data_IF_917034414533
#
_entry.id   IF_917034414533
#
_cell.length_a   1.000
_cell.length_b   1.000
_cell.length_c   1.000
_cell.angle_alpha   90.00
_cell.angle_beta   90.00
_cell.angle_gamma   90.00
#
_symmetry.space_group_name_H-M   'P 1'
#
loop_
_entity.id
_entity.type
_entity.pdbx_description
1 polymer ?
#
# COMPACT_ATOMS: atom_id res chain seq x y z
N UNK A 1 -71.96 11.25 19.71
CA UNK A 1 -71.48 11.64 18.15
C UNK A 1 -70.08 11.52 17.51
N UNK A 2 -69.43 12.05 18.31
CA UNK A 2 -67.82 12.40 18.15
C UNK A 2 -67.05 11.02 17.97
N UNK A 3 -66.73 10.13 19.01
CA UNK A 3 -66.52 9.13 19.67
C UNK A 3 -66.76 8.28 18.52
N UNK A 4 -68.37 8.09 17.67
CA UNK A 4 -68.16 6.74 16.73
C UNK A 4 -67.71 7.23 15.73
N UNK A 5 -67.38 8.50 15.20
CA UNK A 5 -67.10 8.92 13.88
C UNK A 5 -65.84 8.43 13.81
N UNK A 6 -64.88 9.04 15.55
CA UNK A 6 -63.51 8.16 15.35
C UNK A 6 -62.88 6.75 15.42
N UNK A 7 -64.04 6.22 16.23
CA UNK A 7 -64.46 4.80 15.90
C UNK A 7 -64.14 4.03 14.59
N UNK A 8 -65.24 4.60 13.65
CA UNK A 8 -65.39 4.54 12.56
C UNK A 8 -64.10 4.67 11.78
N UNK A 9 -63.41 5.87 11.37
CA UNK A 9 -62.34 6.14 10.82
C UNK A 9 -61.11 5.35 11.61
N UNK A 10 -61.00 4.90 12.96
CA UNK A 10 -59.68 3.76 12.48
C UNK A 10 -60.51 2.24 12.15
N UNK A 11 -61.78 2.14 12.13
CA UNK A 11 -62.10 0.92 11.55
C UNK A 11 -61.31 0.89 9.83
N UNK A 12 -61.95 2.30 9.39
CA UNK A 12 -61.55 2.57 7.84
C UNK A 12 -60.11 2.34 7.97
N UNK A 13 -59.49 2.81 8.62
CA UNK A 13 -57.92 2.50 8.34
C UNK A 13 -57.06 1.47 8.27
N UNK A 14 -57.85 0.69 9.39
CA UNK A 14 -57.69 -0.78 9.63
C UNK A 14 -57.79 -1.53 8.51
N UNK A 15 -58.96 -1.36 7.46
CA UNK A 15 -59.38 -1.87 5.97
C UNK A 15 -58.41 -1.35 5.26
N UNK A 16 -57.90 -0.13 4.84
CA UNK A 16 -56.39 0.02 4.36
C UNK A 16 -55.19 -0.86 4.65
N UNK A 17 -55.54 -0.54 5.74
CA UNK A 17 -53.40 -1.06 6.22
C UNK A 17 -53.88 -3.10 6.04
N UNK A 18 -55.27 -3.33 6.22
CA UNK A 18 -55.15 -4.82 5.91
C UNK A 18 -55.27 -5.54 4.60
N UNK A 19 -55.82 -4.85 3.40
CA UNK A 19 -55.97 -4.42 2.09
C UNK A 19 -54.45 -4.27 1.11
N UNK A 20 -53.67 -3.60 2.02
CA UNK A 20 -52.06 -2.82 1.76
C UNK A 20 -51.37 -4.25 2.17
N UNK A 21 -50.99 -4.48 3.51
CA UNK A 21 -49.91 -5.28 3.85
C UNK A 21 -49.85 -6.49 3.24
N UNK A 22 -50.22 -7.22 2.48
CA UNK A 22 -50.13 -8.49 2.16
C UNK A 22 -49.38 -7.80 0.62
N UNK A 23 -49.70 -6.94 -0.45
CA UNK A 23 -49.03 -6.38 -1.43
C UNK A 23 -47.49 -6.08 -0.79
N UNK A 24 -47.29 -5.29 -0.30
CA UNK A 24 -46.05 -4.59 0.84
C UNK A 24 -45.08 -6.10 0.71
N UNK A 25 -45.41 -7.04 1.72
CA UNK A 25 -44.92 -8.30 2.11
C UNK A 25 -44.34 -8.50 0.87
N UNK A 26 -45.33 -8.99 0.14
CA UNK A 26 -44.86 -9.67 -1.03
C UNK A 26 -43.49 -8.77 -2.11
N UNK A 27 -44.01 -7.64 -1.97
CA UNK A 27 -43.05 -6.51 -3.13
C UNK A 27 -41.70 -6.65 -2.07
N UNK A 28 -41.60 -6.66 -0.86
CA UNK A 28 -40.08 -6.82 -0.53
C UNK A 28 -39.94 -8.13 -0.16
N UNK A 29 -40.23 -8.87 -0.54
CA UNK A 29 -39.71 -10.48 -0.62
C UNK A 29 -39.45 -10.87 -2.07
N UNK A 30 -39.78 -10.42 -3.06
CA UNK A 30 -39.29 -10.23 -3.77
C UNK A 30 -38.25 -9.41 -4.84
N UNK A 31 -38.49 -8.39 -4.07
CA UNK A 31 -36.82 -7.18 -3.37
C UNK A 31 -35.90 -8.05 -2.74
N UNK A 32 -36.08 -8.46 -1.76
CA UNK A 32 -35.07 -9.12 -0.80
C UNK A 32 -34.49 -10.53 -1.81
N UNK A 33 -35.34 -11.11 -2.71
CA UNK A 33 -34.83 -12.38 -3.23
C UNK A 33 -34.19 -11.87 -4.64
N UNK A 34 -34.54 -10.75 -5.27
CA UNK A 34 -33.45 -10.29 -6.42
C UNK A 34 -32.09 -9.87 -5.54
N UNK A 35 -32.32 -9.35 -4.41
CA UNK A 35 -30.78 -8.92 -3.82
C UNK A 35 -29.66 -9.67 -3.73
N UNK A 36 -30.71 -11.08 -3.12
CA UNK A 36 -29.98 -12.78 -2.55
C UNK A 36 -28.98 -13.34 -3.59
N UNK A 37 -30.07 -12.92 -4.90
CA UNK A 37 -29.25 -13.72 -6.41
C UNK A 37 -28.52 -12.20 -6.85
N UNK A 38 -28.35 -11.37 -6.73
CA UNK A 38 -27.60 -10.47 -7.42
C UNK A 38 -26.37 -10.60 -6.61
N UNK A 39 -26.14 -10.74 -5.08
CA UNK A 39 -25.44 -10.99 -4.40
C UNK A 39 -24.53 -12.47 -4.55
N UNK A 40 -25.27 -13.17 -4.75
CA UNK A 40 -24.94 -14.81 -4.87
C UNK A 40 -24.29 -14.75 -6.14
N UNK A 41 -24.47 -14.18 -7.05
CA UNK A 41 -23.59 -13.56 -8.60
C UNK A 41 -22.31 -12.83 -8.46
N UNK A 42 -22.55 -11.34 -7.30
CA UNK A 42 -21.23 -10.58 -7.36
C UNK A 42 -20.21 -11.53 -6.62
N UNK A 43 -20.47 -11.91 -5.84
CA UNK A 43 -19.82 -12.45 -4.71
C UNK A 43 -18.39 -13.06 -4.92
N UNK A 44 -18.70 -13.68 -5.72
CA UNK A 44 -17.91 -14.63 -6.40
C UNK A 44 -16.56 -14.07 -7.54
N UNK A 45 -17.30 -12.89 -7.97
CA UNK A 45 -16.52 -12.20 -9.00
C UNK A 45 -15.59 -11.24 -8.25
N UNK A 46 -16.53 -10.15 -7.15
CA UNK A 46 -15.45 -9.41 -5.83
C UNK A 46 -14.58 -10.15 -5.48
N UNK A 47 -14.51 -11.40 -4.86
CA UNK A 47 -13.67 -12.29 -4.56
C UNK A 47 -12.35 -12.69 -5.34
N UNK A 48 -12.59 -13.38 -6.68
CA UNK A 48 -11.67 -13.13 -7.71
C UNK A 48 -11.20 -12.01 -7.83
N UNK A 49 -11.49 -11.08 -8.23
CA UNK A 49 -10.90 -9.82 -8.22
C UNK A 49 -10.28 -9.34 -7.32
N UNK A 50 -10.45 -9.27 -5.90
CA UNK A 50 -9.33 -9.24 -4.40
C UNK A 50 -8.17 -10.32 -4.69
N UNK A 51 -8.52 -11.51 -5.08
CA UNK A 51 -7.01 -12.11 -5.55
C UNK A 51 -6.45 -11.53 -6.55
N UNK A 52 -6.84 -11.47 -7.69
CA UNK A 52 -6.06 -11.16 -8.69
C UNK A 52 -5.54 -9.81 -8.59
N UNK A 53 -6.07 -8.69 -7.82
CA UNK A 53 -5.73 -7.85 -7.23
C UNK A 53 -4.38 -7.92 -6.16
N UNK A 54 -4.85 -9.14 -5.30
CA UNK A 54 -3.49 -9.08 -4.13
C UNK A 54 -1.93 -9.98 -5.00
N UNK A 55 -1.98 -10.59 -5.74
CA UNK A 55 -1.28 -11.31 -6.62
C UNK A 55 -0.85 -10.53 -7.58
N UNK A 56 -1.65 -9.63 -8.28
CA UNK A 56 -0.92 -8.79 -8.70
C UNK A 56 0.49 -7.34 -8.19
N UNK A 57 -0.14 -7.16 -6.89
CA UNK A 57 0.14 -6.16 -5.50
C UNK A 57 1.84 -7.10 -5.76
N UNK A 58 1.52 -8.63 -5.04
CA UNK A 58 2.64 -9.28 -4.67
C UNK A 58 3.68 -9.66 -5.65
N UNK A 59 3.46 -9.83 -6.74
CA UNK A 59 4.18 -9.61 -8.01
C UNK A 59 4.74 -8.53 -8.10
N UNK A 60 4.22 -6.91 -7.98
CA UNK A 60 4.59 -5.71 -8.34
C UNK A 60 5.95 -5.68 -7.06
N UNK A 61 5.87 -5.93 -5.84
CA UNK A 61 6.56 -6.02 -5.03
C UNK A 61 7.69 -6.73 -5.16
N UNK A 62 8.00 -7.96 -5.28
CA UNK A 62 8.92 -8.97 -6.16
C UNK A 62 9.54 -8.03 -6.79
N UNK A 63 8.82 -7.72 -8.27
CA UNK A 63 9.90 -7.30 -8.64
C UNK A 63 10.67 -5.93 -7.68
N UNK A 64 10.13 -5.51 -7.44
CA UNK A 64 10.84 -3.50 -6.75
C UNK A 64 11.83 -4.65 -5.72
N UNK A 65 11.63 -5.23 -4.78
CA UNK A 65 12.68 -6.08 -4.24
C UNK A 65 14.00 -6.83 -4.82
N UNK A 66 13.52 -7.56 -6.02
CA UNK A 66 14.46 -7.83 -6.84
C UNK A 66 15.82 -6.83 -7.83
N UNK A 67 14.70 -5.67 -7.93
CA UNK A 67 15.19 -3.99 -8.40
C UNK A 67 16.11 -4.03 -7.49
N UNK A 68 15.84 -3.51 -6.25
CA UNK A 68 16.76 -2.82 -5.16
C UNK A 68 17.72 -3.72 -4.49
N UNK A 69 18.20 -5.27 -4.32
CA UNK A 69 18.25 -6.08 -4.50
C UNK A 69 19.80 -6.01 -5.31
N UNK A 70 19.35 -6.01 -6.56
CA UNK A 70 20.40 -6.07 -7.39
C UNK A 70 21.02 -4.38 -7.51
N UNK A 71 20.53 -3.72 -7.29
CA UNK A 71 21.07 -1.59 -7.43
C UNK A 71 21.96 -2.03 -6.06
N UNK A 72 21.88 -2.60 -4.93
CA UNK A 72 22.24 -2.57 -3.71
C UNK A 72 23.60 -3.22 -3.98
N UNK A 73 23.66 -4.70 -4.52
CA UNK A 73 24.50 -5.77 -5.44
C UNK A 73 25.56 -4.75 -6.01
N UNK A 74 25.50 -4.21 -6.93
CA UNK A 74 25.97 -3.22 -7.94
C UNK A 74 26.87 -2.31 -7.48
N UNK A 75 26.08 -1.39 -6.44
CA UNK A 75 26.53 0.08 -5.70
C UNK A 75 27.62 -0.95 -4.88
N UNK A 76 27.43 -1.86 -4.47
CA UNK A 76 28.51 -2.47 -2.97
C UNK A 76 29.73 -3.35 -4.07
N UNK A 77 29.18 -3.47 -5.19
CA UNK A 77 30.83 -4.08 -6.04
C UNK A 77 31.27 -2.52 -6.44
N UNK A 78 30.62 -1.46 -7.27
CA UNK A 78 31.34 -0.20 -7.88
C UNK A 78 31.98 -0.02 -6.06
N UNK A 79 31.57 0.06 -5.11
CA UNK A 79 32.49 0.54 -3.76
C UNK A 79 33.38 -0.36 -3.83
N UNK A 80 33.59 -1.39 -3.58
CA UNK A 80 34.59 -2.39 -3.47
C UNK A 80 35.75 -2.35 -4.12
N UNK A 81 35.66 -2.08 -6.03
CA UNK A 81 36.05 -1.51 -7.08
C UNK A 81 36.79 -0.08 -6.27
N UNK A 82 36.05 1.00 -6.55
CA UNK A 82 36.86 2.22 -5.72
C UNK A 82 37.87 1.82 -4.59
N UNK A 83 37.39 1.23 -3.67
CA UNK A 83 38.25 1.15 -2.48
C UNK A 83 39.58 0.45 -2.77
N UNK A 84 39.79 -0.67 -3.94
CA UNK A 84 40.47 -0.95 -4.31
C UNK A 84 41.63 -0.18 -5.33
N UNK A 85 40.91 0.72 -6.10
CA UNK A 85 41.44 1.41 -6.61
C UNK A 85 42.87 2.45 -5.93
N UNK A 86 41.72 3.04 -5.21
CA UNK A 86 42.70 4.19 -4.11
C UNK A 86 43.27 3.19 -3.12
N UNK A 87 43.01 2.24 -2.79
CA UNK A 87 44.62 1.41 -2.17
C UNK A 87 45.48 1.44 -3.38
N UNK A 88 45.34 0.80 -4.69
CA UNK A 88 46.68 0.72 -5.38
C UNK A 88 47.27 1.88 -5.83
N UNK A 89 46.11 3.25 -5.95
CA UNK A 89 46.91 4.68 -6.20
C UNK A 89 47.86 5.06 -4.90
N UNK A 90 47.19 4.33 -3.71
CA UNK A 90 48.47 4.85 -2.46
C UNK A 90 49.36 3.83 -2.66
N UNK A 91 49.62 2.67 -3.04
CA UNK A 91 50.58 1.97 -3.00
C UNK A 91 51.57 2.27 -4.68
N UNK A 92 51.03 2.84 -5.64
CA UNK A 92 51.92 3.79 -6.40
C UNK A 92 52.66 4.86 -6.11
N UNK A 93 51.98 5.97 -5.00
CA UNK A 93 52.35 7.02 -4.50
C UNK A 93 53.70 6.59 -3.93
N UNK A 94 53.18 5.85 -2.59
CA UNK A 94 54.57 5.20 -1.70
C UNK A 94 55.64 4.51 -2.51
N UNK A 95 55.29 3.78 -3.56
CA UNK A 95 56.49 3.15 -4.54
C UNK A 95 57.30 4.36 -5.49
N UNK A 96 56.93 6.17 -5.87
CA UNK A 96 56.90 6.86 -6.14
C UNK A 96 56.45 7.24 -7.61
N UNK A 97 55.82 6.29 -7.79
CA UNK A 97 54.90 6.37 -9.14
C UNK A 97 53.47 7.04 -9.41
N UNK A 98 53.97 8.57 -9.72
CA UNK A 98 52.84 9.55 -9.29
C UNK A 98 51.74 9.30 -10.98
N UNK A 99 52.33 8.76 -12.15
CA UNK A 99 51.69 8.59 -12.90
C UNK A 99 50.59 8.00 -12.78
N UNK A 100 51.16 6.06 -12.03
CA UNK A 100 50.37 5.08 -11.55
C UNK A 100 49.23 5.61 -10.57
N UNK A 101 49.53 6.06 -9.99
CA UNK A 101 48.89 6.92 -8.58
C UNK A 101 47.57 7.47 -9.14
N UNK A 102 48.02 8.83 -9.93
CA UNK A 102 47.53 9.55 -11.08
C UNK A 102 46.14 8.43 -11.62
N UNK A 103 46.86 7.69 -12.57
CA UNK A 103 46.01 6.86 -13.30
C UNK A 103 44.71 6.27 -12.66
N UNK A 104 45.14 5.61 -11.35
CA UNK A 104 44.48 4.72 -10.18
C UNK A 104 43.38 5.64 -9.58
N UNK A 105 43.69 6.91 -9.33
CA UNK A 105 42.55 7.67 -8.82
C UNK A 105 41.55 8.18 -9.49
N UNK A 106 41.90 8.21 -11.04
CA UNK A 106 41.17 9.34 -12.54
C UNK A 106 40.04 7.65 -12.28
N UNK A 107 40.50 6.28 -11.86
CA UNK A 107 39.48 5.26 -12.52
C UNK A 107 38.71 5.11 -10.78
N UNK A 108 39.36 5.33 -10.16
CA UNK A 108 38.39 5.05 -8.62
C UNK A 108 37.46 6.38 -8.68
N UNK A 109 37.70 7.82 -9.14
CA UNK A 109 36.37 9.00 -9.59
C UNK A 109 35.71 8.03 -10.52
N UNK A 110 35.72 7.33 -11.60
CA UNK A 110 34.72 7.01 -12.55
C UNK A 110 34.11 6.02 -12.20
N UNK A 111 34.72 5.11 -11.16
CA UNK A 111 33.85 4.11 -10.38
C UNK A 111 32.55 4.98 -9.52
N UNK A 112 32.97 5.87 -8.82
CA UNK A 112 32.21 6.71 -7.86
C UNK A 112 30.94 6.81 -9.05
N UNK A 113 31.40 7.43 -9.89
CA UNK A 113 30.54 7.95 -10.86
C UNK A 113 29.50 6.81 -11.32
N UNK A 114 29.88 5.95 -11.34
CA UNK A 114 28.67 4.81 -11.31
C UNK A 114 28.01 4.71 -10.55
N UNK A 115 28.68 4.63 -9.58
CA UNK A 115 27.95 4.23 -8.14
C UNK A 115 26.47 5.24 -7.98
N UNK A 116 26.81 6.24 -7.87
CA UNK A 116 25.84 7.20 -7.95
C UNK A 116 24.61 7.35 -9.05
N UNK A 117 25.41 6.84 -10.44
CA UNK A 117 24.17 7.45 -11.82
C UNK A 117 23.50 5.99 -12.11
N UNK A 118 24.08 4.52 -11.14
CA UNK A 118 23.21 3.53 -11.34
C UNK A 118 22.14 3.01 -10.89
N UNK A 119 21.17 4.22 -11.28
CA UNK A 119 19.37 3.44 -10.97
C UNK A 119 18.99 2.86 -12.30
N UNK A 120 19.06 1.28 -12.19
CA UNK A 120 18.75 0.50 -13.31
C UNK A 120 16.53 0.84 -13.02
N UNK A 121 16.85 1.63 -14.45
CA UNK A 121 14.91 2.07 -14.79
C UNK A 121 14.36 0.77 -14.58
N UNK A 122 13.31 0.50 -14.12
CA UNK A 122 12.22 -0.38 -13.92
C UNK A 122 11.66 -0.17 -15.04
N UNK A 123 11.52 -0.75 -16.09
CA UNK A 123 10.04 -1.12 -16.38
C UNK A 123 9.25 -2.01 -15.63
N UNK A 124 8.56 -1.47 -15.27
CA UNK A 124 7.70 -2.12 -14.75
C UNK A 124 6.62 -2.05 -15.78
N UNK A 125 6.21 -3.41 -16.41
CA UNK A 125 5.34 -3.45 -17.34
C UNK A 125 3.73 -3.01 -16.81
N UNK A 126 3.38 -1.85 -18.06
CA UNK A 126 2.24 -1.19 -17.58
C UNK A 126 0.97 -1.87 -18.39
N UNK A 127 0.31 -2.32 -17.98
CA UNK A 127 -0.79 -3.49 -18.29
C UNK A 127 -1.92 -1.95 -18.62
N UNK A 128 -2.82 -2.33 -19.63
CA UNK A 128 -3.69 -0.61 -20.06
C UNK A 128 -4.73 -1.03 -19.07
N UNK A 129 -5.20 -0.37 -18.58
CA UNK A 129 -6.38 0.12 -17.50
C UNK A 129 -5.86 -0.12 -16.40
N UNK A 130 -4.87 -0.42 -15.84
CA UNK A 130 -4.22 -0.94 -14.49
C UNK A 130 -3.25 0.45 -13.77
N UNK A 131 -3.61 0.71 -12.87
CA UNK A 131 -2.86 1.57 -12.29
C UNK A 131 -2.44 1.45 -11.00
N UNK A 132 -1.22 1.75 -10.63
CA UNK A 132 -0.40 1.01 -9.04
C UNK A 132 -0.15 2.38 -8.40
N UNK A 133 -0.40 1.89 -7.18
CA UNK A 133 -0.34 3.51 -6.05
C UNK A 133 0.86 2.30 -5.04
N UNK A 134 1.82 3.21 -4.44
CA UNK A 134 2.55 2.55 -3.15
C UNK A 134 1.37 3.08 -2.40
N UNK A 135 1.04 2.47 -1.18
CA UNK A 135 0.61 2.80 -0.36
C UNK A 135 1.18 2.19 1.27
N UNK A 136 1.34 2.32 2.54
CA UNK A 136 1.18 1.68 3.48
C UNK A 136 0.52 1.01 4.56
N UNK A 137 0.75 0.05 4.57
CA UNK A 137 -0.19 -1.15 5.69
C UNK A 137 0.92 -1.01 6.78
N UNK A 138 -0.33 -1.28 7.97
CA UNK A 138 0.04 -1.60 9.70
C UNK A 138 0.41 -3.00 9.46
N UNK A 139 1.20 -3.83 9.65
CA UNK A 139 1.28 -5.25 9.94
C UNK A 139 0.80 -5.87 11.45
N UNK A 140 1.36 -5.11 12.00
CA UNK A 140 1.13 -4.95 13.46
C UNK A 140 1.07 -3.57 14.59
N UNK A 141 0.39 -4.21 15.81
CA UNK A 141 0.93 -3.13 16.25
C UNK A 141 0.84 -3.73 18.16
N UNK A 142 1.82 -2.97 18.76
CA UNK A 142 2.05 -3.50 19.95
C UNK A 142 2.07 -2.04 20.96
N UNK A 143 0.75 -2.14 21.62
CA UNK A 143 0.24 -0.67 22.08
C UNK A 143 0.63 -0.90 23.28
N UNK A 144 1.51 -1.85 23.92
CA UNK A 144 2.48 -1.85 25.22
C UNK A 144 4.09 -0.82 24.84
N UNK A 145 3.98 -0.73 23.48
CA UNK A 145 5.28 -0.11 23.13
C UNK A 145 5.29 1.24 22.21
N UNK A 146 4.06 1.42 22.14
CA UNK A 146 3.52 2.50 21.67
C UNK A 146 3.20 3.80 22.25
N UNK A 147 4.20 4.77 22.47
CA UNK A 147 4.69 5.98 23.06
C UNK A 147 2.74 6.96 23.38
N UNK A 148 3.04 7.63 24.33
CA UNK A 148 1.96 8.64 24.16
C UNK A 148 1.63 9.66 23.04
N UNK A 149 2.59 10.09 22.83
CA UNK A 149 2.61 10.74 21.60
C UNK A 149 3.64 10.77 20.81
N UNK A 150 3.82 10.54 19.79
CA UNK A 150 5.24 10.78 18.88
C UNK A 150 4.83 11.81 17.50
N UNK A 151 5.89 12.79 17.17
CA UNK A 151 6.18 13.72 16.68
C UNK A 151 4.86 15.11 16.98
N UNK A 152 4.36 15.22 18.37
CA UNK A 152 4.03 16.07 18.55
C UNK A 152 2.36 15.82 18.21
N UNK A 153 1.55 14.48 17.96
CA UNK A 153 0.68 13.79 17.74
C UNK A 153 0.43 12.90 19.00
N UNK A 154 -0.53 13.15 19.53
CA UNK A 154 -1.05 11.70 19.94
C UNK A 154 -1.66 10.77 19.84
N UNK A 155 -1.11 9.85 19.81
CA UNK A 155 -1.19 8.32 19.16
C UNK A 155 -1.79 7.11 20.15
N UNK A 156 -2.23 7.50 21.82
CA UNK A 156 -2.41 7.16 22.63
C UNK A 156 -4.36 7.30 23.28
N UNK A 157 -5.14 6.33 23.17
CA UNK A 157 -5.03 5.01 22.92
C UNK A 157 -5.07 4.75 21.09
N UNK A 158 -4.13 3.62 20.76
CA UNK A 158 -3.67 3.70 19.87
C UNK A 158 -4.83 4.18 18.51
N UNK A 159 -4.75 5.24 18.03
CA UNK A 159 -5.47 5.59 17.04
C UNK A 159 -4.73 5.60 15.43
N UNK A 160 -4.98 4.56 15.18
CA UNK A 160 -4.54 3.73 13.65
C UNK A 160 -4.57 4.81 12.60
N UNK A 161 -5.79 5.52 12.90
CA UNK A 161 -5.90 6.21 11.88
C UNK A 161 -4.58 7.85 11.84
N UNK A 162 -4.41 7.83 12.77
CA UNK A 162 -3.47 9.40 13.62
C UNK A 162 -2.45 8.35 12.74
N UNK A 163 -1.81 7.72 13.57
CA UNK A 163 -0.86 6.62 13.15
C UNK A 163 -0.44 6.37 11.60
N UNK A 164 -1.44 5.63 11.08
CA UNK A 164 -1.49 5.78 9.29
C UNK A 164 -1.16 7.22 8.66
N UNK A 165 -1.58 8.61 9.19
CA UNK A 165 -1.24 9.66 8.88
C UNK A 165 0.48 10.13 8.64
N UNK A 166 0.56 10.09 10.11
CA UNK A 166 2.67 9.79 10.53
C UNK A 166 2.99 9.54 9.35
N UNK A 167 2.88 7.96 9.61
CA UNK A 167 4.01 7.17 8.03
C UNK A 167 3.23 7.67 6.75
N UNK A 168 2.00 8.04 6.51
CA UNK A 168 1.91 8.41 4.71
C UNK A 168 2.55 9.42 4.76
N UNK A 169 2.43 10.84 5.56
CA UNK A 169 3.38 12.15 6.01
C UNK A 169 4.80 12.16 5.73
N UNK A 170 5.52 10.93 6.65
CA UNK A 170 6.78 10.80 6.41
C UNK A 170 7.58 9.92 5.27
N UNK A 171 6.52 9.26 4.32
CA UNK A 171 6.44 8.37 3.03
C UNK A 171 7.32 7.24 3.78
N UNK A 172 6.74 7.11 5.41
CA UNK A 172 7.47 5.51 5.84
C UNK A 172 8.72 5.93 6.23
N UNK A 173 9.51 6.49 6.19
CA UNK A 173 10.39 6.72 7.24
C UNK A 173 11.05 7.17 8.33
N UNK A 174 9.67 6.97 8.99
CA UNK A 174 9.38 7.15 10.17
C UNK A 174 9.98 6.02 11.40
N UNK A 175 9.77 5.51 11.94
CA UNK A 175 9.84 4.42 12.97
C UNK A 175 9.15 4.37 14.37
N UNK A 176 8.16 4.22 14.49
CA UNK A 176 7.06 4.42 15.37
C UNK A 176 7.52 3.12 16.07
N UNK A 177 7.68 3.28 18.05
CA UNK A 177 8.19 2.53 18.50
C UNK A 177 6.82 1.70 18.84
N UNK A 178 6.66 0.27 18.43
CA UNK A 178 5.35 -0.74 18.97
C UNK A 178 5.07 -0.77 17.29
N UNK A 179 5.39 -0.23 16.38
CA UNK A 179 4.68 -0.04 15.06
C UNK A 179 5.13 -0.61 14.00
N UNK A 180 4.83 -2.28 13.17
CA UNK A 180 5.15 -2.63 12.13
C UNK A 180 4.39 -2.24 10.85
N UNK A 181 5.15 -1.79 10.16
CA UNK A 181 4.15 -1.19 8.80
C UNK A 181 5.13 -1.72 7.83
N UNK A 182 4.64 -1.61 6.49
CA UNK A 182 5.46 -2.15 5.15
C UNK A 182 5.09 -1.22 4.19
N UNK A 183 5.34 -1.02 2.81
CA UNK A 183 4.87 -0.78 1.52
C UNK A 183 4.30 -1.69 0.85
N UNK A 184 2.80 -1.15 0.73
CA UNK A 184 1.78 -2.15 0.05
C UNK A 184 1.28 -1.10 -1.54
N UNK A 185 1.00 -2.26 -2.54
CA UNK A 185 0.71 -1.31 -4.08
C UNK A 185 -0.69 -1.74 -3.66
N UNK A 186 -1.48 -0.84 -4.04
CA UNK A 186 -3.07 -0.83 -4.30
C UNK A 186 -3.04 -0.91 -5.82
N UNK A 187 -4.03 -1.65 -5.87
CA UNK A 187 -4.10 -1.55 -7.89
C UNK A 187 -5.77 -1.26 -8.75
N UNK A 188 -5.61 -0.56 -8.72
CA UNK A 188 -7.03 0.10 -9.48
C UNK A 188 -7.59 -0.53 -10.80
N UNK A 189 -8.42 -1.07 -11.24
CA UNK A 189 -8.28 -1.56 -12.43
C UNK A 189 -9.49 -0.81 -13.17
N UNK A 190 -9.40 0.04 -14.47
CA UNK A 190 -10.61 0.86 -14.71
C UNK A 190 -11.53 -0.08 -16.08
N UNK A 191 -12.43 -0.27 -15.81
CA UNK A 191 -13.35 -0.99 -16.99
C UNK A 191 -13.66 -0.28 -17.95
#
# INVERSE_FOLDING_TARGET
>A
AAGDLTKAVKKMQKKVKDYWEPMRVNAKAAYDEVLAHKKEMLDPLEAAEKILKGKMGDYSMEKERKRRAQEEAMRKLAEQEMNRKLEEAARAEAAGDTAGAEFAMVEAEVMEGVSISGSIQAQTPKAAGVSQSKTWEIVSIDSSKVPVSFEGVEIRPVDVKAVMRLIKESKGTIQIPGVQYRDSVSISVRA
#
